data_IF_332662165785
#
_entry.id   IF_332662165785
#
_cell.length_a   1.000
_cell.length_b   1.000
_cell.length_c   1.000
_cell.angle_alpha   90.00
_cell.angle_beta   90.00
_cell.angle_gamma   90.00
#
_symmetry.space_group_name_H-M   'P 1'
#
loop_
_entity.id
_entity.type
_entity.pdbx_description
1 polymer ?
#
# COMPACT_ATOMS: atom_id res chain seq x y z
N UNK A 1 5.46 -54.59 -34.00
CA UNK A 1 6.72 -53.42 -34.67
C UNK A 1 5.86 -52.64 -35.74
N UNK A 2 5.70 -51.18 -35.70
CA UNK A 2 6.43 -50.38 -35.14
C UNK A 2 5.63 -49.69 -34.40
N UNK A 3 4.79 -48.87 -33.15
CA UNK A 3 4.11 -47.93 -32.64
C UNK A 3 5.25 -46.72 -32.28
N UNK A 4 4.93 -45.98 -32.13
CA UNK A 4 5.47 -44.52 -31.53
C UNK A 4 5.82 -43.69 -32.99
N UNK A 5 5.40 -42.80 -33.01
CA UNK A 5 5.58 -41.13 -33.36
C UNK A 5 5.13 -40.30 -34.28
N UNK A 6 3.98 -40.25 -33.62
CA UNK A 6 2.82 -38.70 -34.23
C UNK A 6 2.36 -37.98 -32.95
N UNK A 7 2.51 -38.31 -31.89
CA UNK A 7 1.95 -37.56 -30.74
C UNK A 7 3.23 -36.48 -30.64
N UNK A 8 4.53 -36.04 -31.22
CA UNK A 8 4.99 -35.32 -30.71
C UNK A 8 5.59 -33.81 -31.41
N UNK A 9 4.35 -33.89 -32.36
CA UNK A 9 4.11 -32.74 -32.89
C UNK A 9 3.33 -31.42 -32.68
N UNK A 10 2.82 -31.59 -31.50
CA UNK A 10 1.88 -30.31 -30.53
C UNK A 10 2.82 -30.12 -29.28
N UNK A 11 3.83 -29.90 -29.57
CA UNK A 11 4.91 -29.33 -28.62
C UNK A 11 5.75 -27.77 -28.80
N UNK A 12 5.49 -27.59 -30.01
CA UNK A 12 5.84 -25.77 -30.32
C UNK A 12 4.80 -24.66 -29.58
N UNK A 13 5.94 -24.33 -28.35
CA UNK A 13 6.43 -22.95 -28.67
C UNK A 13 4.84 -22.11 -27.67
N UNK A 14 4.42 -22.51 -26.20
CA UNK A 14 4.70 -21.93 -25.48
C UNK A 14 5.91 -21.22 -24.78
N UNK A 15 6.47 -20.46 -25.68
CA UNK A 15 7.73 -19.45 -24.99
C UNK A 15 7.20 -18.56 -24.44
N UNK A 16 6.77 -18.71 -23.07
CA UNK A 16 6.24 -18.12 -22.14
C UNK A 16 7.45 -16.78 -22.23
N UNK A 17 6.79 -15.66 -23.13
CA UNK A 17 7.55 -14.30 -23.19
C UNK A 17 7.36 -13.85 -21.45
N UNK A 18 8.23 -13.68 -20.99
CA UNK A 18 8.61 -12.94 -19.98
C UNK A 18 8.47 -11.43 -20.18
N UNK A 19 7.26 -11.14 -20.55
CA UNK A 19 7.11 -9.37 -20.47
C UNK A 19 8.00 -9.07 -19.56
N UNK A 20 8.91 -7.90 -19.78
CA UNK A 20 9.77 -7.39 -18.84
C UNK A 20 8.76 -6.29 -18.10
N UNK A 21 8.17 -6.25 -16.79
CA UNK A 21 7.62 -5.66 -16.61
C UNK A 21 8.33 -3.57 -16.81
N UNK A 22 8.02 -3.36 -17.28
CA UNK A 22 8.72 -2.18 -17.47
C UNK A 22 8.60 -1.28 -16.27
N UNK A 23 9.14 -1.31 -15.85
CA UNK A 23 9.49 -0.12 -14.27
C UNK A 23 8.99 1.30 -14.99
N UNK A 24 7.71 1.26 -14.62
CA UNK A 24 6.85 2.67 -14.81
C UNK A 24 6.89 3.66 -14.17
N UNK A 25 8.02 4.85 -14.86
CA UNK A 25 8.04 5.86 -14.10
C UNK A 25 7.71 6.58 -13.52
N UNK A 26 6.85 6.65 -12.25
CA UNK A 26 5.82 6.99 -11.77
C UNK A 26 6.44 8.49 -11.20
N UNK A 27 5.44 9.63 -11.99
CA UNK A 27 5.57 10.62 -10.82
C UNK A 27 5.27 10.74 -9.73
N UNK A 28 5.59 10.12 -8.80
CA UNK A 28 5.38 9.86 -7.09
C UNK A 28 4.89 11.57 -6.76
N UNK A 29 3.98 12.05 -6.96
CA UNK A 29 3.59 13.60 -6.19
C UNK A 29 3.10 13.21 -4.61
N UNK A 30 4.30 13.19 -4.04
CA UNK A 30 4.08 12.65 -2.19
C UNK A 30 4.62 14.20 -1.82
N UNK A 31 3.85 15.51 -2.29
CA UNK A 31 4.35 16.40 -1.68
C UNK A 31 3.12 16.71 -0.56
N UNK A 32 2.02 16.15 0.03
CA UNK A 32 1.33 16.05 1.11
C UNK A 32 1.35 15.26 1.91
N UNK A 33 2.30 13.84 1.54
CA UNK A 33 2.38 12.74 1.83
C UNK A 33 3.37 13.47 3.80
N UNK A 34 2.67 13.39 5.03
CA UNK A 34 3.56 13.98 6.13
C UNK A 34 3.41 12.82 7.18
N UNK A 35 4.18 12.83 8.24
CA UNK A 35 4.00 12.08 9.38
C UNK A 35 4.05 10.67 9.26
N UNK A 36 4.73 10.49 9.01
CA UNK A 36 4.66 9.09 8.43
C UNK A 36 4.91 8.22 9.89
N UNK A 37 4.64 7.09 10.38
CA UNK A 37 4.89 6.19 11.42
C UNK A 37 4.60 4.81 10.28
N UNK A 38 5.32 3.60 10.90
CA UNK A 38 5.48 2.21 10.10
C UNK A 38 5.43 1.08 11.36
N UNK A 39 4.58 0.37 11.00
CA UNK A 39 4.63 -0.78 11.79
C UNK A 39 5.22 -2.14 11.12
N UNK A 40 4.92 -3.65 11.94
CA UNK A 40 5.67 -4.64 11.24
C UNK A 40 5.07 -4.54 9.96
N UNK A 41 4.02 -4.03 9.39
CA UNK A 41 3.14 -4.64 7.96
C UNK A 41 2.45 -3.50 7.61
N UNK A 42 2.43 -2.23 7.99
CA UNK A 42 1.81 -1.17 7.32
C UNK A 42 2.38 0.06 7.87
N UNK A 43 2.23 0.94 6.98
CA UNK A 43 2.86 2.50 7.05
C UNK A 43 1.38 3.29 7.39
N UNK A 44 1.33 4.26 8.56
CA UNK A 44 0.71 5.20 8.13
C UNK A 44 0.67 6.54 8.30
N UNK A 45 -0.06 7.51 7.83
CA UNK A 45 0.55 9.20 7.59
C UNK A 45 -0.86 9.88 7.18
N UNK A 46 -0.54 11.25 7.12
CA UNK A 46 -1.43 11.85 6.92
C UNK A 46 -1.36 12.46 5.76
N UNK A 47 -2.12 12.92 5.14
CA UNK A 47 -2.39 13.05 3.33
C UNK A 47 -3.97 13.75 3.40
N UNK A 48 -3.79 15.09 3.28
CA UNK A 48 -4.62 16.51 2.91
C UNK A 48 -5.54 17.04 4.48
N UNK A 49 -4.69 15.87 5.55
CA UNK A 49 -5.15 16.61 7.09
C UNK A 49 -6.13 15.39 7.27
N UNK A 50 -5.71 14.52 6.62
CA UNK A 50 -6.67 13.09 7.11
C UNK A 50 -5.46 12.15 7.14
N UNK A 51 -5.86 11.24 7.92
CA UNK A 51 -5.10 9.55 8.10
C UNK A 51 -5.56 8.68 7.00
N UNK A 52 -4.37 8.20 6.86
CA UNK A 52 -4.60 7.24 5.42
C UNK A 52 -3.50 5.98 6.09
N UNK A 53 -3.35 4.86 5.59
CA UNK A 53 -3.56 3.65 5.77
C UNK A 53 -2.40 2.66 4.70
N UNK A 54 -1.20 2.33 4.67
CA UNK A 54 -0.76 1.55 3.52
C UNK A 54 -0.05 0.24 3.70
N UNK A 55 -0.18 -1.03 2.78
CA UNK A 55 0.94 -2.08 3.44
C UNK A 55 2.25 -1.62 3.35
N UNK A 56 2.74 -1.76 4.35
CA UNK A 56 4.59 -1.59 4.18
C UNK A 56 5.08 -3.00 2.73
N UNK A 57 4.84 -3.50 2.41
CA UNK A 57 5.34 -3.95 1.25
C UNK A 57 4.73 -3.39 -0.15
N UNK A 58 3.78 -2.33 0.10
CA UNK A 58 3.64 -1.37 -1.03
C UNK A 58 1.82 -2.15 -1.27
N UNK A 59 1.24 -1.02 -2.29
CA UNK A 59 0.01 -1.32 -2.61
C UNK A 59 -0.80 0.21 -2.38
N UNK A 60 -1.71 -0.49 -2.40
CA UNK A 60 -2.86 1.48 -2.44
C UNK A 60 -2.96 1.51 -0.79
N UNK A 61 -2.87 2.79 -0.83
CA UNK A 61 -3.42 3.41 0.28
C UNK A 61 -4.89 3.46 0.34
N UNK A 62 -5.29 3.47 1.55
CA UNK A 62 -6.83 3.30 1.94
C UNK A 62 -7.47 4.83 2.78
N UNK A 63 -8.12 5.62 3.33
CA UNK A 63 -7.77 6.56 4.17
C UNK A 63 -8.60 5.42 5.74
N UNK A 64 -7.72 6.06 7.03
CA UNK A 64 -8.21 5.55 7.82
C UNK A 64 -9.38 6.00 8.76
N UNK A 65 -9.50 7.31 8.90
CA UNK A 65 -10.50 8.41 9.29
C UNK A 65 -11.25 9.07 8.39
N UNK A 66 -12.35 9.77 8.16
CA UNK A 66 -12.82 10.79 7.47
C UNK A 66 -13.40 11.85 8.44
N UNK A 67 -13.55 11.94 9.98
CA UNK A 67 -14.48 12.83 10.27
C UNK A 67 -14.10 14.43 10.14
N UNK A 68 -15.15 15.16 10.01
CA UNK A 68 -14.97 16.94 10.15
C UNK A 68 -13.83 17.35 10.97
N UNK A 69 -12.37 17.38 10.60
CA UNK A 69 -11.62 17.83 11.41
C UNK A 69 -10.07 17.41 10.80
N UNK A 70 -9.34 18.11 11.57
CA UNK A 70 -7.51 17.47 11.06
C UNK A 70 -7.62 16.47 11.71
N UNK A 71 -6.38 15.75 11.35
CA UNK A 71 -6.23 14.02 12.03
C UNK A 71 -4.45 14.12 11.54
N UNK A 72 -3.57 13.96 12.47
CA UNK A 72 -2.54 13.94 12.04
C UNK A 72 -1.31 13.54 13.19
N UNK A 73 -0.07 13.41 12.86
CA UNK A 73 0.85 12.81 13.57
C UNK A 73 -0.01 11.53 14.50
N UNK A 74 -0.11 10.31 13.40
CA UNK A 74 -0.07 8.97 13.48
C UNK A 74 0.72 8.15 14.46
N UNK A 75 0.45 7.39 15.14
CA UNK A 75 1.30 6.87 15.92
C UNK A 75 0.85 4.85 16.07
N UNK A 76 2.13 4.31 16.01
CA UNK A 76 1.08 2.50 15.57
C UNK A 76 1.50 2.07 17.46
N UNK A 77 0.57 1.95 17.86
CA UNK A 77 0.80 0.54 19.09
C UNK A 77 1.76 -0.32 18.65
N UNK A 78 2.49 -0.80 19.84
CA UNK A 78 3.70 -1.71 19.58
C UNK A 78 3.53 -3.70 18.90
N UNK A 79 2.22 -3.56 19.23
CA UNK A 79 1.72 -4.74 18.27
C UNK A 79 1.03 -4.54 17.34
N UNK A 80 1.20 -3.04 16.60
CA UNK A 80 0.20 -2.67 15.44
C UNK A 80 -1.35 -2.62 15.36
N UNK A 81 -1.77 -2.83 16.71
CA UNK A 81 -3.42 -2.69 16.47
C UNK A 81 -4.34 -1.65 16.51
N UNK A 82 -3.48 -0.48 17.04
CA UNK A 82 -4.24 0.61 17.02
C UNK A 82 -3.31 1.81 16.50
N UNK A 83 -3.67 2.55 16.74
CA UNK A 83 -2.69 3.94 16.30
C UNK A 83 -3.11 5.21 16.90
N UNK A 84 -2.28 5.41 17.58
CA UNK A 84 -2.89 7.20 18.26
C UNK A 84 -2.51 8.03 17.54
N UNK A 85 -3.04 9.15 17.37
CA UNK A 85 -3.07 10.50 16.79
C UNK A 85 -3.79 11.73 17.48
N UNK A 86 -3.03 12.92 16.47
CA UNK A 86 -3.94 14.35 16.87
C UNK A 86 -4.94 14.41 16.16
N UNK A 87 -5.82 15.34 16.98
CA UNK A 87 -7.13 15.69 16.32
C UNK A 87 -7.84 16.56 16.64
N UNK A 88 -8.36 17.38 15.95
CA UNK A 88 -9.38 18.40 16.00
C UNK A 88 -10.89 18.25 15.64
N UNK A 89 -11.79 18.24 16.40
CA UNK A 89 -12.99 17.56 15.95
C UNK A 89 -13.89 18.14 16.78
N UNK A 90 -13.73 19.05 17.86
CA UNK A 90 -14.30 19.79 18.76
C UNK A 90 -14.09 21.05 19.15
N UNK A 91 -13.11 21.70 18.09
CA UNK A 91 -12.26 22.91 18.90
C UNK A 91 -10.73 22.92 19.10
N UNK A 92 -10.78 21.84 19.66
CA UNK A 92 -9.57 21.40 20.57
C UNK A 92 -8.09 20.46 19.91
N UNK A 93 -6.78 20.46 19.92
CA UNK A 93 -6.44 19.17 19.59
C UNK A 93 -6.26 18.61 20.88
N UNK A 94 -6.85 16.96 20.55
CA UNK A 94 -6.85 16.49 21.22
C UNK A 94 -5.59 14.88 21.05
N UNK A 95 -5.86 13.77 21.93
CA UNK A 95 -5.26 12.43 21.25
C UNK A 95 -6.20 11.89 21.40
N UNK A 96 -5.99 10.43 20.27
CA UNK A 96 -6.97 9.86 20.02
C UNK A 96 -6.49 8.40 20.03
#
# INVERSE_FOLDING_TARGET
>A
MLYRNLIATVLLLCCAQAVPAAAADFDIDAAMLRFPDVSDTQIAFAYNNDLWIAPKGGGTAVPLSSPAGTEILPHFSPDGKSIAFTANYEGNQDVY
#
